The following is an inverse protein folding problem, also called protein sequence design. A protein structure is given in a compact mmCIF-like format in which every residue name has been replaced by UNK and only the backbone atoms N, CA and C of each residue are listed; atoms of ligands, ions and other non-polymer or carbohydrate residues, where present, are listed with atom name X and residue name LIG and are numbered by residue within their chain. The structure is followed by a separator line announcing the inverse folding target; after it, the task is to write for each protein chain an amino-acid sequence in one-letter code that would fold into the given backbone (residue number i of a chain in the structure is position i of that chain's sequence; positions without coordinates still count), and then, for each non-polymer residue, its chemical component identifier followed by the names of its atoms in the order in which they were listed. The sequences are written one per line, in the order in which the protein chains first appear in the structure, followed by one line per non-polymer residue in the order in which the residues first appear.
data_IF_907284323098
#
_entry.id   IF_907284323098
#
_cell.length_a   1.000
_cell.length_b   1.000
_cell.length_c   1.000
_cell.angle_alpha   90.00
_cell.angle_beta   90.00
_cell.angle_gamma   90.00
#
_symmetry.space_group_name_H-M   'P 1'
#
loop_
_entity.id
_entity.type
_entity.pdbx_description
1 polymer ?
#
# COMPACT_ATOMS: atom_id res chain seq x y z
N UNK A 1 -11.32 -8.54 4.83
CA UNK A 1 -10.25 -8.93 5.15
C UNK A 1 -9.10 -8.38 4.53
N UNK A 2 -7.90 -7.54 4.82
CA UNK A 2 -6.85 -7.23 3.96
C UNK A 2 -5.98 -7.73 3.21
N UNK A 3 -5.43 -9.03 3.98
CA UNK A 3 -4.63 -9.94 4.09
C UNK A 3 -5.06 -10.64 2.62
N UNK A 4 -4.16 -11.14 1.67
CA UNK A 4 -3.76 -12.72 0.56
C UNK A 4 -3.83 -13.36 1.00
N UNK A 5 -3.98 -13.68 2.38
CA UNK A 5 -4.10 -15.02 2.75
C UNK A 5 -4.49 -14.98 4.03
N UNK A 6 -5.47 -16.54 4.28
CA UNK A 6 -6.09 -16.58 5.38
C UNK A 6 -5.12 -16.71 6.89
N UNK A 7 -4.21 -15.99 6.67
CA UNK A 7 -3.36 -16.07 8.53
C UNK A 7 -3.60 -15.25 9.08
N UNK A 8 -3.15 -15.61 10.39
CA UNK A 8 -3.25 -14.84 11.87
C UNK A 8 -2.33 -13.53 11.25
N UNK A 9 -3.11 -12.41 11.43
CA UNK A 9 -2.66 -11.04 11.35
C UNK A 9 -1.72 -11.02 12.82
N UNK A 10 -0.83 -10.33 12.78
CA UNK A 10 0.53 -10.24 13.87
C UNK A 10 0.47 -8.98 14.52
N UNK A 11 0.89 -8.13 13.74
CA UNK A 11 0.88 -7.12 14.30
C UNK A 11 0.91 -6.39 12.78
N UNK A 12 0.38 -3.97 13.37
CA UNK A 12 1.02 -3.26 12.36
C UNK A 12 2.58 -2.68 12.07
N UNK A 13 2.85 -2.78 11.36
CA UNK A 13 4.56 -2.14 11.43
C UNK A 13 4.51 -0.97 12.08
N UNK A 14 5.66 -0.67 12.54
CA UNK A 14 5.94 0.77 13.30
C UNK A 14 5.41 1.71 12.97
N UNK A 15 5.03 2.59 13.60
CA UNK A 15 4.46 3.84 12.88
C UNK A 15 5.64 4.53 12.44
N UNK A 16 6.82 4.68 12.86
CA UNK A 16 8.08 5.29 12.78
C UNK A 16 8.46 4.67 11.27
N UNK A 17 8.79 3.26 10.83
CA UNK A 17 8.81 3.47 9.35
C UNK A 17 7.51 3.67 8.71
N UNK A 18 6.21 3.54 9.28
CA UNK A 18 5.15 4.29 8.24
C UNK A 18 5.22 5.42 8.05
N UNK A 19 5.30 6.19 8.85
CA UNK A 19 5.67 7.93 9.03
C UNK A 19 7.46 7.82 8.10
N UNK A 20 8.08 7.44 7.96
CA UNK A 20 9.14 7.25 6.94
C UNK A 20 8.65 7.28 5.54
N UNK A 21 7.66 6.63 5.28
CA UNK A 21 7.77 5.93 3.84
C UNK A 21 6.93 7.14 3.45
N UNK A 22 5.56 7.53 4.31
CA UNK A 22 4.79 8.72 4.19
C UNK A 22 6.07 9.86 3.68
N UNK A 23 6.63 10.62 4.40
CA UNK A 23 7.47 11.40 4.22
C UNK A 23 8.46 11.52 2.62
N UNK A 24 8.83 10.04 2.60
CA UNK A 24 9.03 9.71 1.38
C UNK A 24 8.04 10.08 -0.10
N UNK A 25 7.34 9.56 0.23
CA UNK A 25 6.04 9.23 -0.76
C UNK A 25 5.91 10.78 -1.07
N UNK A 26 5.49 11.50 0.49
CA UNK A 26 5.03 13.17 0.00
C UNK A 26 5.82 14.05 -0.55
N UNK A 27 7.23 14.30 -0.33
CA UNK A 27 8.67 14.48 -0.54
C UNK A 27 8.57 14.08 -2.18
N UNK A 28 8.37 12.95 -2.74
CA UNK A 28 8.62 12.57 -4.26
C UNK A 28 8.10 13.43 -4.87
N UNK A 29 6.51 13.45 -4.61
CA UNK A 29 5.57 13.54 -5.35
C UNK A 29 4.48 15.02 -4.65
N UNK A 30 5.36 16.06 -3.72
CA UNK A 30 4.67 17.32 -3.39
C UNK A 30 3.87 18.21 -4.57
N UNK A 31 4.31 18.16 -5.32
CA UNK A 31 4.22 18.94 -6.62
C UNK A 31 3.30 18.52 -6.91
N UNK A 32 2.40 17.59 -7.33
CA UNK A 32 1.87 16.50 -7.68
C UNK A 32 -0.09 16.23 -6.89
N UNK A 33 1.06 16.20 -5.92
CA UNK A 33 -0.14 16.14 -4.62
C UNK A 33 -0.47 17.87 -4.46
N UNK A 34 0.67 18.55 -3.93
CA UNK A 34 -0.20 20.18 -4.00
C UNK A 34 -1.19 20.57 -5.39
N UNK A 35 -0.53 20.15 -6.42
CA UNK A 35 -1.74 20.66 -7.67
C UNK A 35 -3.18 19.63 -7.22
N UNK A 36 -3.13 18.43 -7.19
CA UNK A 36 -4.33 17.69 -6.97
C UNK A 36 -5.19 17.43 -5.87
N UNK A 37 -4.46 18.28 -5.22
CA UNK A 37 -5.23 18.64 -3.66
C UNK A 37 -5.46 16.87 -2.88
N UNK A 38 -4.64 15.78 -3.33
CA UNK A 38 -4.08 14.84 -3.11
C UNK A 38 -3.12 14.37 -1.76
N UNK A 39 -3.49 13.62 -0.97
CA UNK A 39 -2.74 13.21 0.35
C UNK A 39 -2.24 11.49 0.26
N UNK A 40 -1.32 11.40 1.01
CA UNK A 40 -0.67 9.76 1.00
C UNK A 40 -1.25 9.16 2.44
N UNK A 41 -2.00 7.89 2.42
CA UNK A 41 -2.43 7.25 3.59
C UNK A 41 -0.90 5.78 3.58
N UNK A 42 -0.31 5.68 4.45
CA UNK A 42 0.10 4.39 4.55
C UNK A 42 0.34 3.42 5.33
N UNK A 43 -0.23 1.48 5.13
CA UNK A 43 -0.91 1.21 5.97
C UNK A 43 0.44 -0.09 5.83
N UNK A 44 1.02 -0.51 7.08
CA UNK A 44 2.17 -1.60 6.64
C UNK A 44 1.15 -2.53 7.91
N UNK A 45 1.23 -4.01 7.64
CA UNK A 45 0.54 -4.86 8.47
C UNK A 45 1.58 -6.33 7.95
N UNK A 46 1.77 -6.84 9.28
CA UNK A 46 2.62 -8.21 9.08
C UNK A 46 1.66 -9.10 10.11
N UNK A 47 1.45 -10.09 9.05
CA UNK A 47 0.96 -11.60 9.20
C UNK A 47 1.83 -12.72 9.12
N UNK A 48 1.21 -13.78 9.56
CA UNK A 48 2.27 -14.97 10.23
C UNK A 48 2.96 -15.24 8.55
N UNK A 49 2.81 -14.86 7.41
CA UNK A 49 3.49 -15.92 6.37
C UNK A 49 3.43 -14.62 5.38
N UNK A 50 2.91 -13.22 5.57
CA UNK A 50 2.69 -12.30 4.51
C UNK A 50 3.12 -11.09 5.00
N UNK A 51 3.58 -10.35 4.51
CA UNK A 51 4.18 -8.95 4.68
C UNK A 51 3.40 -8.14 3.70
N UNK A 52 2.53 -6.99 4.27
CA UNK A 52 1.52 -5.82 3.46
C UNK A 52 1.69 -4.72 3.45
N UNK A 53 1.97 -4.40 2.75
CA UNK A 53 1.89 -2.57 2.76
C UNK A 53 1.37 -1.98 1.47
N UNK A 54 0.15 -1.21 1.96
CA UNK A 54 -0.34 -0.42 1.35
C UNK A 54 -0.53 0.67 1.22
N UNK A 55 0.00 1.64 0.17
CA UNK A 55 -0.34 3.02 -0.32
C UNK A 55 -1.78 3.68 -0.85
N UNK A 56 -2.05 4.69 -0.32
CA UNK A 56 -3.94 5.36 -0.43
C UNK A 56 -3.33 6.56 -0.99
N UNK A 57 -4.15 6.78 -2.05
CA UNK A 57 -4.10 8.51 -2.40
C UNK A 57 -5.45 8.76 -2.09
N UNK A 58 -5.35 9.77 -1.07
CA UNK A 58 -6.98 10.04 -0.59
C UNK A 58 -7.18 11.65 -0.96
N UNK A 59 -8.42 12.32 -1.26
CA UNK A 59 -8.48 13.93 -1.32
C UNK A 59 -9.17 14.18 -0.02
N UNK A 60 -8.04 14.63 1.36
CA UNK A 60 -8.52 14.87 2.69
C UNK A 60 -9.76 15.99 2.92
N UNK A 61 -9.99 16.86 1.87
CA UNK A 61 -11.09 17.48 1.60
C UNK A 61 -12.62 16.94 1.32
N UNK A 62 -11.71 15.68 0.59
CA UNK A 62 -14.02 15.36 0.03
C UNK A 62 -13.52 13.34 0.30
N UNK A 63 -14.39 13.08 1.51
CA UNK A 63 -14.55 11.65 1.85
C UNK A 63 -15.08 11.22 1.11
N UNK A 64 -15.91 11.67 0.02
CA UNK A 64 -16.62 10.71 -1.30
C UNK A 64 -15.74 10.54 -2.26
N UNK A 65 -14.51 11.53 -2.85
CA UNK A 65 -13.37 11.46 -3.39
C UNK A 65 -13.06 9.46 -3.07
N UNK A 66 -13.52 8.81 -4.40
CA UNK A 66 -12.35 7.47 -4.47
C UNK A 66 -11.34 7.46 -4.17
N UNK A 67 -10.60 6.73 -3.35
CA UNK A 67 -9.45 7.12 -3.54
C UNK A 67 -8.91 6.06 -4.16
N UNK A 68 -7.47 5.95 -4.18
CA UNK A 68 -6.60 4.85 -5.59
C UNK A 68 -5.59 4.21 -4.39
N UNK A 69 -5.99 2.67 -4.02
CA UNK A 69 -5.13 2.17 -3.39
C UNK A 69 -4.24 0.81 -3.48
N UNK A 70 -2.86 1.42 -3.94
CA UNK A 70 -1.84 0.37 -4.16
C UNK A 70 -1.41 -0.28 -3.11
N UNK A 71 -2.03 -1.79 -3.22
CA UNK A 71 -1.36 -2.81 -2.00
C UNK A 71 -0.43 -3.97 -2.81
N UNK A 72 0.67 -3.83 -2.02
CA UNK A 72 1.66 -4.62 -1.94
C UNK A 72 2.42 -5.54 -1.05
N UNK A 73 2.08 -6.73 -1.52
CA UNK A 73 2.31 -8.18 -0.25
C UNK A 73 3.71 -8.96 -0.70
N UNK A 74 3.83 -9.87 0.03
CA UNK A 74 5.06 -10.76 -0.50
C UNK A 74 4.94 -11.64 0.94
N UNK A 75 5.89 -12.99 0.12
CA UNK A 75 5.54 -14.03 1.14
C UNK A 75 6.69 -14.05 2.44
N UNK A 76 6.38 -14.22 3.28
CA UNK A 76 7.89 -14.53 4.37
C UNK A 76 8.45 -15.62 4.11
N UNK A 77 9.51 -16.20 4.11
CA UNK A 77 10.20 -17.50 4.08
C UNK A 77 11.18 -17.52 5.20
N UNK A 78 11.63 -18.56 5.74
CA UNK A 78 12.48 -18.38 6.77
C UNK A 78 13.93 -18.06 5.84
N UNK A 79 14.73 -17.22 6.66
CA UNK A 79 16.15 -16.46 6.07
C UNK A 79 16.30 -15.69 5.49
N UNK A 80 15.00 -15.14 4.97
CA UNK A 80 15.29 -13.50 3.82
C UNK A 80 15.54 -12.68 4.74
N UNK A 81 16.30 -11.61 3.69
CA UNK A 81 16.29 -9.87 4.71
C UNK A 81 15.44 -9.28 4.39
N UNK A 82 14.66 -8.96 5.41
CA UNK A 82 13.40 -8.15 5.77
C UNK A 82 13.43 -6.87 5.94
N UNK A 83 14.74 -6.38 5.89
CA UNK A 83 14.97 -5.42 5.36
C UNK A 83 14.77 -5.02 3.89
N UNK A 84 15.40 -5.49 3.23
CA UNK A 84 15.24 -5.79 1.55
C UNK A 84 13.95 -5.85 1.10
N UNK A 85 13.07 -6.79 2.22
CA UNK A 85 11.59 -6.97 1.68
C UNK A 85 10.91 -5.76 1.47
N UNK A 86 11.38 -5.02 2.82
CA UNK A 86 10.52 -3.40 3.05
C UNK A 86 10.74 -2.89 1.66
N UNK A 87 12.07 -2.40 1.75
CA UNK A 87 12.76 -1.50 0.75
C UNK A 87 11.70 -1.97 -0.35
N UNK A 88 11.91 -3.35 -1.03
CA UNK A 88 11.31 -3.77 -2.63
C UNK A 88 9.81 -3.20 -2.43
N UNK A 89 9.33 -3.34 -1.44
CA UNK A 89 8.04 -3.12 -1.36
C UNK A 89 7.42 -1.61 -1.34
N UNK A 90 8.17 -0.51 -1.19
CA UNK A 90 8.35 0.35 -0.98
C UNK A 90 8.86 1.21 -2.61
N UNK A 91 9.72 0.17 -3.24
CA UNK A 91 10.12 0.54 -4.28
C UNK A 91 9.25 0.15 -5.44
N UNK A 92 8.68 -0.90 -5.24
CA UNK A 92 7.25 -1.37 -6.10
C UNK A 92 5.97 -0.06 -5.53
N UNK A 93 5.79 0.22 -4.76
CA UNK A 93 4.67 1.53 -4.66
C UNK A 93 5.40 2.89 -5.75
N UNK A 94 6.80 3.35 -5.26
CA UNK A 94 7.21 4.29 -5.86
C UNK A 94 7.03 4.08 -7.43
N UNK A 95 7.45 2.73 -7.95
CA UNK A 95 7.01 2.69 -9.56
C UNK A 95 5.91 2.75 -9.86
N UNK A 96 4.87 2.26 -9.30
CA UNK A 96 3.21 2.27 -9.23
C UNK A 96 2.85 3.67 -9.66
N UNK A 97 2.91 5.03 -8.49
CA UNK A 97 2.73 5.86 -8.31
C UNK A 97 3.35 6.76 -9.44
N UNK A 98 4.65 6.75 -9.41
CA UNK A 98 5.35 7.44 -11.33
C UNK A 98 4.86 7.16 -12.13
N UNK A 99 4.06 5.85 -12.32
CA UNK A 99 3.39 5.57 -13.61
C UNK A 99 1.87 6.27 -13.31
N UNK A 100 1.19 5.91 -12.39
CA UNK A 100 -0.37 6.46 -12.26
C UNK A 100 -0.53 8.10 -12.53
N UNK A 101 1.14 8.75 -11.90
CA UNK A 101 1.04 10.36 -12.06
C UNK A 101 1.44 10.72 -13.60
N UNK A 102 1.89 9.74 -14.02
CA UNK A 102 2.62 10.11 -15.73
C UNK A 102 1.20 10.10 -16.76
N UNK A 103 0.01 9.38 -16.38
CA UNK A 103 -0.84 9.25 -17.23
C UNK A 103 -2.12 10.02 -16.44
N UNK A 104 -2.37 10.97 -16.97
CA UNK A 104 -3.72 11.17 -16.63
C UNK A 104 -5.09 10.36 -16.66
N UNK A 105 -4.79 9.57 -17.85
CA UNK A 105 -6.12 8.44 -17.69
C UNK A 105 -5.37 7.36 -17.39
N UNK A 106 -4.96 6.90 -16.57
CA UNK A 106 -4.44 5.83 -16.14
C UNK A 106 -5.74 5.71 -15.64
N UNK A 107 -6.61 3.62 -15.61
CA UNK A 107 -7.61 2.94 -15.28
C UNK A 107 -7.35 1.73 -15.16
N UNK A 108 -6.27 1.06 -14.72
CA UNK A 108 -5.81 -0.10 -14.79
C UNK A 108 -5.73 -0.64 -13.11
N UNK A 109 -7.10 -0.72 -13.14
CA UNK A 109 -7.51 -0.99 -11.22
C UNK A 109 -7.63 -2.57 -11.31
N UNK A 110 -7.17 -3.05 -10.75
CA UNK A 110 -6.85 -4.52 -10.73
C UNK A 110 -7.30 -5.05 -9.28
N UNK A 111 -8.80 -4.82 -8.74
CA UNK A 111 -8.86 -5.64 -7.37
C UNK A 111 -9.04 -7.33 -7.28
N UNK A 112 -8.38 -7.96 -8.19
CA UNK A 112 -7.42 -9.03 -7.82
C UNK A 112 -6.37 -9.17 -7.91
N UNK A 113 -5.58 -9.63 -6.67
CA UNK A 113 -3.85 -10.39 -6.51
C UNK A 113 -4.02 -10.43 -7.82
N UNK A 114 -2.59 -9.98 -8.42
CA UNK A 114 -1.60 -10.51 -9.43
C UNK A 114 -0.43 -10.54 -9.01
N UNK A 115 0.09 -11.78 -9.70
CA UNK A 115 1.64 -12.10 -9.39
C UNK A 115 2.75 -11.03 -10.43
N UNK A 116 3.60 -10.55 -9.66
CA UNK A 116 4.17 -9.79 -10.67
C UNK A 116 5.75 -9.81 -10.01
N UNK A 117 6.89 -10.39 -11.09
CA UNK A 117 8.50 -10.36 -10.29
C UNK A 117 9.17 -8.96 -10.58
N UNK A 118 9.31 -8.25 -9.72
CA UNK A 118 10.23 -6.94 -8.96
C UNK A 118 11.20 -7.65 -8.63
N UNK A 119 12.09 -7.09 -9.39
CA UNK A 119 13.99 -7.00 -8.58
C UNK A 119 14.18 -8.71 -7.91
N UNK A 120 13.92 -9.46 -8.88
CA UNK A 120 13.69 -10.63 -8.73
C UNK A 120 13.03 -11.42 -7.33
N UNK A 121 12.30 -10.54 -6.96
CA UNK A 121 11.25 -11.21 -6.05
C UNK A 121 9.95 -11.06 -6.58
N UNK A 122 9.03 -12.40 -6.04
CA UNK A 122 7.34 -12.65 -6.62
C UNK A 122 6.83 -11.27 -5.40
N UNK A 123 6.08 -10.59 -6.56
CA UNK A 123 5.44 -9.48 -5.11
C UNK A 123 4.22 -9.97 -5.70
N UNK A 124 2.86 -9.55 -5.03
CA UNK A 124 1.95 -9.85 -5.69
C UNK A 124 1.19 -8.88 -4.90
N UNK A 125 0.36 -8.13 -6.19
CA UNK A 125 -0.05 -6.65 -5.78
C UNK A 125 -1.53 -6.66 -6.28
N UNK A 126 -2.39 -5.58 -5.78
CA UNK A 126 -3.38 -5.45 -6.10
C UNK A 126 -4.15 -3.55 -6.17
N UNK A 127 -4.82 -2.78 -7.16
CA UNK A 127 -5.20 -1.85 -7.21
C UNK A 127 -6.20 -1.33 -7.43
N UNK A 128 -7.18 -0.88 -5.93
CA UNK A 128 -8.81 -0.52 -5.49
C UNK A 128 -8.83 0.88 -5.23
N UNK A 129 -9.81 1.18 -5.43
CA UNK A 129 -11.03 2.06 -5.22
C UNK A 129 -11.29 2.15 -3.75
N UNK A 130 -10.75 0.98 -3.01
CA UNK A 130 -11.66 0.72 -1.63
C UNK A 130 -10.20 2.03 -0.49
N UNK A 131 -11.56 2.64 0.15
CA UNK A 131 -10.99 3.29 1.52
C UNK A 131 -10.80 2.67 2.50
N UNK A 132 -9.41 2.32 2.33
CA UNK A 132 -8.73 1.29 3.18
C UNK A 132 -8.63 1.66 4.98
N UNK A 133 -8.69 3.09 4.88
CA UNK A 133 -9.28 3.51 6.42
C UNK A 133 -10.16 3.29 6.52
N UNK A 134 -11.53 2.95 6.66
CA UNK A 134 -12.59 2.39 6.65
C UNK A 134 -12.89 1.34 6.73
N UNK A 135 -12.01 0.62 6.07
CA UNK A 135 -12.03 -0.77 6.15
C UNK A 135 -11.40 -1.33 7.50
N UNK A 136 -10.43 -0.87 7.71
CA UNK A 136 -9.69 -0.95 9.53
C UNK A 136 -10.45 -0.53 10.06
N UNK A 137 -10.97 0.40 10.27
CA UNK A 137 -11.78 1.26 11.24
C UNK A 137 -13.46 -0.22 11.26
N UNK A 138 -13.54 -0.48 10.28
CA UNK A 138 -14.56 -1.95 10.72
C UNK A 138 -14.25 -3.24 10.87
N UNK A 139 -12.72 -3.55 10.25
CA UNK A 139 -12.42 -4.71 11.16
C UNK A 139 -12.09 -4.38 12.76
N UNK A 140 -12.15 -3.33 13.19
CA UNK A 140 -11.37 -3.00 14.89
C UNK A 140 -12.91 -3.23 15.04
N UNK A 141 -13.92 -2.59 14.48
CA UNK A 141 -15.10 -2.71 15.38
C UNK A 141 -15.91 -4.47 15.34
N UNK A 142 -15.83 -4.72 14.22
CA UNK A 142 -16.05 -6.31 14.38
C UNK A 142 -15.33 -6.97 15.04
N UNK A 143 -14.30 -6.97 15.31
CA UNK A 143 -13.25 -7.77 15.98
C UNK A 143 -13.22 -7.38 17.92
N UNK A 144 -14.44 -6.34 18.10
CA UNK A 144 -14.58 -6.33 19.68
C UNK A 144 -15.98 -7.65 20.20
#
# INVERSE_FOLDING_TARGET
MLSRKETPFLIDLPNEWVDSVYELMQSTYQKKLSEKGLDFKIFGKLYKSELLVIASLVDPNNDVALPTSYFVSIDLDEGQDHTKLLNTLVDSIGAFFDQFFADDSWMDYQDMWKDEKFKDLDLFVKVTRENVELSIKADQLLNQ
#
